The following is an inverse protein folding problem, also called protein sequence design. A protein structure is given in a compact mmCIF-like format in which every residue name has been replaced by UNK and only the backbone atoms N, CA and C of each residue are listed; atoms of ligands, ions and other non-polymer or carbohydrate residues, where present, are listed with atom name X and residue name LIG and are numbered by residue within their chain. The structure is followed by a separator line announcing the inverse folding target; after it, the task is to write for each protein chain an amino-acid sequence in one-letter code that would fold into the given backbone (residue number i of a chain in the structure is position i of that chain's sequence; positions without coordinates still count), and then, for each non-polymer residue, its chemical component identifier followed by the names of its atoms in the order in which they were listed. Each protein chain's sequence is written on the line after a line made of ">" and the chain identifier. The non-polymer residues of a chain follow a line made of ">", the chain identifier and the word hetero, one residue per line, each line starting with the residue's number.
data_IF_471285828450
#
_entry.id   IF_471285828450
#
_cell.length_a   1.000
_cell.length_b   1.000
_cell.length_c   1.000
_cell.angle_alpha   90.00
_cell.angle_beta   90.00
_cell.angle_gamma   90.00
#
_symmetry.space_group_name_H-M   'P 1'
#
loop_
_entity.id
_entity.type
_entity.pdbx_description
1 polymer ?
#
# COMPACT_ATOMS: atom_id res chain seq x y z
N UNK A 1 10.32 3.49 3.45
CA UNK A 1 9.60 4.59 2.30
C UNK A 1 10.22 5.82 2.03
N UNK A 2 11.22 6.75 2.98
CA UNK A 2 11.00 8.40 2.25
C UNK A 2 12.77 7.66 0.48
N UNK A 3 13.67 6.44 1.37
CA UNK A 3 14.57 6.21 0.18
C UNK A 3 14.06 5.61 -1.28
N UNK A 4 12.77 4.79 -0.94
CA UNK A 4 12.16 4.24 -2.24
C UNK A 4 11.25 5.82 -2.90
N UNK A 5 10.69 6.37 -2.00
CA UNK A 5 9.87 7.68 -2.40
C UNK A 5 11.56 8.60 -3.35
N UNK A 6 12.08 8.94 -2.97
CA UNK A 6 13.16 9.85 -3.74
C UNK A 6 13.71 8.80 -4.76
N UNK A 7 13.60 7.21 -4.73
CA UNK A 7 14.34 6.87 -5.81
C UNK A 7 13.29 6.58 -7.05
N UNK A 8 12.14 6.44 -6.51
CA UNK A 8 11.24 6.51 -7.62
C UNK A 8 10.80 7.70 -8.47
N UNK A 9 10.70 8.97 -7.21
CA UNK A 9 10.89 10.22 -7.80
C UNK A 9 12.01 10.80 -8.79
N UNK A 10 13.14 9.92 -8.63
CA UNK A 10 14.34 10.24 -9.54
C UNK A 10 13.71 9.65 -11.08
N UNK A 11 13.02 8.48 -10.66
CA UNK A 11 12.78 8.03 -12.06
C UNK A 11 11.55 8.02 -12.49
N UNK A 12 11.04 9.17 -12.35
CA UNK A 12 9.63 9.79 -12.95
C UNK A 12 8.53 9.19 -12.64
N UNK A 13 8.26 8.93 -11.43
CA UNK A 13 7.29 7.65 -10.25
C UNK A 13 6.61 8.22 -9.34
N UNK A 14 5.44 8.16 -9.26
CA UNK A 14 4.65 8.42 -7.87
C UNK A 14 4.98 6.92 -7.46
N UNK A 15 5.10 6.55 -5.88
CA UNK A 15 5.09 5.70 -4.88
C UNK A 15 3.77 5.18 -4.05
N UNK A 16 2.88 4.25 -4.06
CA UNK A 16 2.23 3.94 -3.33
C UNK A 16 2.44 3.03 -2.40
N UNK A 17 2.29 3.24 -0.95
CA UNK A 17 2.40 1.98 -0.67
C UNK A 17 1.03 1.40 0.47
N UNK A 18 1.24 0.03 0.63
CA UNK A 18 -0.42 -0.38 0.92
C UNK A 18 0.84 -1.66 2.08
N UNK A 19 -0.68 -1.91 3.17
CA UNK A 19 -0.65 -3.12 3.90
C UNK A 19 -1.89 -3.66 3.98
N UNK A 20 -2.41 -4.93 3.69
CA UNK A 20 -3.20 -5.87 3.97
C UNK A 20 -3.14 -6.45 5.25
N UNK A 21 -3.68 -6.58 5.91
CA UNK A 21 -3.75 -7.30 7.59
C UNK A 21 -5.03 -7.55 7.86
N UNK A 22 -6.05 -8.11 6.84
CA UNK A 22 -7.23 -8.31 6.88
C UNK A 22 -7.82 -10.06 7.12
N UNK A 23 -6.38 -10.52 7.28
CA UNK A 23 -6.01 -12.05 7.63
C UNK A 23 -5.63 -12.10 8.88
N UNK A 24 -5.85 -11.46 10.19
CA UNK A 24 -4.65 -11.50 11.25
C UNK A 24 -4.91 -13.48 12.00
N UNK A 25 -6.10 -14.07 12.22
CA UNK A 25 -6.34 -15.42 12.65
C UNK A 25 -5.07 -16.40 11.63
N UNK A 26 -4.57 -16.00 10.21
CA UNK A 26 -3.33 -16.74 9.49
C UNK A 26 -2.11 -16.60 10.56
N UNK A 27 -2.08 -15.72 11.20
CA UNK A 27 -0.52 -15.27 11.80
C UNK A 27 0.07 -15.29 10.53
N UNK A 28 0.20 -14.65 9.76
CA UNK A 28 0.95 -13.86 8.54
C UNK A 28 2.11 -13.19 8.95
N UNK A 29 3.26 -12.72 7.92
CA UNK A 29 3.88 -12.02 8.44
C UNK A 29 3.19 -10.94 7.48
N UNK A 30 3.52 -9.37 8.65
CA UNK A 30 3.59 -8.24 8.04
C UNK A 30 4.28 -7.92 6.78
N UNK A 31 3.84 -7.60 5.70
CA UNK A 31 4.12 -6.89 4.60
C UNK A 31 3.76 -6.06 3.82
N UNK A 32 4.73 -4.62 3.97
CA UNK A 32 4.17 -3.17 3.23
C UNK A 32 4.66 -3.19 1.76
N UNK A 33 3.61 -3.29 1.03
CA UNK A 33 4.17 -3.40 -0.66
C UNK A 33 4.02 -2.02 -1.19
N UNK A 34 4.67 -2.01 -1.97
CA UNK A 34 5.53 -0.42 -3.09
C UNK A 34 5.26 -0.33 -3.76
N UNK A 35 4.69 0.33 -4.87
CA UNK A 35 4.29 -0.28 -5.84
C UNK A 35 4.49 1.36 -6.57
N UNK A 36 5.00 1.31 -7.38
CA UNK A 36 5.13 2.48 -8.21
C UNK A 36 4.48 2.78 -9.66
N UNK A 37 3.99 3.79 -9.75
CA UNK A 37 3.13 4.13 -10.47
C UNK A 37 3.29 5.77 -11.63
N UNK A 38 2.61 5.36 -12.82
CA UNK A 38 2.96 6.67 -13.39
C UNK A 38 2.86 8.06 -12.40
N UNK A 39 3.83 9.16 -12.60
CA UNK A 39 3.63 10.45 -12.13
C UNK A 39 2.31 11.12 -12.03
N UNK A 40 1.84 11.24 -12.89
CA UNK A 40 0.73 12.08 -13.28
C UNK A 40 -1.28 11.06 -12.47
N UNK A 41 -0.56 10.11 -12.53
CA UNK A 41 -1.40 9.52 -11.60
C UNK A 41 -1.12 9.37 -9.96
N UNK A 42 -0.45 9.56 -9.69
CA UNK A 42 -0.06 10.14 -7.98
C UNK A 42 -1.61 10.91 -7.54
N UNK A 43 -1.64 12.12 -7.67
CA UNK A 43 -2.67 13.37 -7.43
C UNK A 43 -4.11 12.16 -7.71
N UNK A 44 -4.28 11.22 -8.61
CA UNK A 44 -5.57 10.56 -8.63
C UNK A 44 -6.06 9.13 -7.53
N UNK A 45 -4.61 9.02 -7.64
CA UNK A 45 -4.59 7.55 -6.49
C UNK A 45 -5.66 7.59 -5.32
N UNK A 46 -5.61 8.64 -4.48
CA UNK A 46 -6.36 8.48 -3.25
C UNK A 46 -7.97 8.73 -3.55
N UNK A 47 -8.89 9.07 -4.59
CA UNK A 47 -9.80 9.01 -5.32
C UNK A 47 -10.19 7.56 -5.70
N UNK A 48 -9.78 6.95 -6.84
CA UNK A 48 -9.75 5.12 -6.82
C UNK A 48 -9.82 4.97 -5.65
N UNK A 49 -9.01 4.82 -4.71
CA UNK A 49 -8.94 4.47 -2.96
C UNK A 49 -9.99 4.26 -2.55
N UNK A 50 -10.49 6.27 -2.55
CA UNK A 50 -12.14 6.09 -1.85
C UNK A 50 -13.45 5.70 -2.18
N UNK A 51 -13.33 5.62 -4.27
CA UNK A 51 -14.30 4.99 -4.40
C UNK A 51 -14.30 3.11 -4.26
N UNK A 52 -12.98 2.55 -4.10
CA UNK A 52 -12.59 1.09 -4.18
C UNK A 52 -13.36 1.10 -2.73
N UNK A 53 -13.08 1.32 -1.39
CA UNK A 53 -13.38 1.36 -0.14
C UNK A 53 -14.86 1.50 -0.07
N UNK A 54 -15.80 2.29 -0.90
CA UNK A 54 -17.39 2.83 -0.45
C UNK A 54 -17.84 1.56 -1.53
N UNK A 55 -17.03 0.53 -2.13
CA UNK A 55 -17.89 -0.38 -3.10
C UNK A 55 -17.58 -1.89 -2.67
N UNK A 56 -16.42 -1.98 -2.28
CA UNK A 56 -16.20 -3.34 -1.73
C UNK A 56 -16.67 -3.50 0.08
N UNK A 57 -17.13 -3.36 0.33
CA UNK A 57 -17.73 -3.27 1.77
C UNK A 57 -19.45 -3.36 1.66
N UNK A 58 -19.78 -4.12 2.99
CA UNK A 58 -21.36 -4.20 3.02
C UNK A 58 -21.97 -2.91 3.55
N UNK A 59 -23.26 -2.86 2.67
CA UNK A 59 -23.99 -1.10 2.66
C UNK A 59 -23.94 -1.05 4.39
N UNK A 60 -23.63 -2.08 5.20
CA UNK A 60 -24.41 -2.17 6.74
C UNK A 60 -23.19 -2.00 7.72
N UNK A 61 -21.53 -1.90 7.38
CA UNK A 61 -20.76 -2.01 8.66
C UNK A 61 -20.94 -1.17 9.75
N UNK A 62 -20.24 -1.39 10.77
CA UNK A 62 -20.53 -0.97 12.00
C UNK A 62 -19.31 0.39 11.56
N UNK A 63 -18.28 -0.08 10.77
CA UNK A 63 -17.28 0.91 11.07
C UNK A 63 -17.31 2.14 9.86
N UNK A 64 -16.76 3.37 10.17
CA UNK A 64 -16.62 4.39 8.93
C UNK A 64 -15.91 3.09 8.11
N UNK A 65 -16.22 3.30 6.41
CA UNK A 65 -16.01 2.86 5.20
C UNK A 65 -14.63 3.40 4.93
N UNK A 66 -14.39 4.49 5.34
CA UNK A 66 -13.15 5.39 5.25
C UNK A 66 -12.62 5.96 6.25
N UNK A 67 -11.28 5.85 7.08
CA UNK A 67 -10.63 6.22 7.57
C UNK A 67 -9.45 7.15 6.99
N UNK A 68 -9.67 8.47 7.07
CA UNK A 68 -8.94 9.30 6.80
C UNK A 68 -7.56 9.80 7.16
N UNK A 69 -6.81 9.05 7.63
CA UNK A 69 -5.25 9.36 8.01
C UNK A 69 -4.54 9.99 7.46
N UNK A 70 -4.74 10.47 6.21
CA UNK A 70 -3.87 11.76 5.50
C UNK A 70 -4.73 12.88 6.33
N UNK A 71 -5.65 13.28 6.36
CA UNK A 71 -6.19 14.26 7.56
C UNK A 71 -5.81 14.73 8.83
N UNK A 72 -5.75 13.72 9.55
CA UNK A 72 -5.54 13.21 10.85
C UNK A 72 -4.07 13.66 11.30
N UNK A 73 -3.70 13.18 9.83
CA UNK A 73 -1.95 13.46 10.08
C UNK A 73 -1.53 15.20 9.80
N UNK A 74 -2.52 15.67 8.86
CA UNK A 74 -2.06 17.24 9.05
C UNK A 74 -2.77 17.61 10.27
N UNK A 75 -3.71 17.51 10.64
CA UNK A 75 -4.58 17.86 12.14
C UNK A 75 -3.80 17.48 13.30
N UNK A 76 -2.40 17.25 13.00
CA UNK A 76 -1.33 17.30 14.21
C UNK A 76 -1.10 15.84 14.71
N UNK A 77 -1.89 15.04 14.58
CA UNK A 77 -1.29 13.38 14.36
C UNK A 77 0.48 13.04 13.96
N UNK A 78 0.42 13.62 12.78
CA UNK A 78 1.47 13.19 11.85
C UNK A 78 1.43 11.90 11.76
N UNK A 79 2.74 11.36 11.85
CA UNK A 79 2.91 9.90 11.98
C UNK A 79 2.12 8.57 12.53
N UNK A 80 1.73 9.22 13.45
CA UNK A 80 0.99 8.63 14.37
C UNK A 80 -0.80 8.52 13.92
N UNK A 81 -1.52 9.26 12.97
CA UNK A 81 -2.50 9.18 12.92
C UNK A 81 -3.08 7.58 12.22
N UNK A 82 -2.07 7.03 11.78
CA UNK A 82 -2.45 5.16 11.69
C UNK A 82 -2.55 4.99 12.66
N UNK A 83 -1.03 4.87 13.57
CA UNK A 83 -2.22 3.84 14.55
C UNK A 83 -2.54 4.09 15.71
N UNK A 84 -3.09 5.38 15.52
CA UNK A 84 -4.31 5.88 16.87
C UNK A 84 -5.22 5.63 16.00
N UNK A 85 -5.50 5.56 14.75
CA UNK A 85 -6.80 5.38 14.04
C UNK A 85 -7.33 4.13 13.67
N UNK A 86 -6.68 2.91 13.60
CA UNK A 86 -6.78 1.28 13.32
C UNK A 86 -6.62 1.03 14.94
N UNK A 87 -7.31 0.41 15.40
CA UNK A 87 -7.34 -1.01 16.71
C UNK A 87 -6.21 -1.66 16.08
N UNK A 88 -4.94 -2.31 16.79
CA UNK A 88 -4.22 -3.53 16.48
C UNK A 88 -4.89 -5.00 16.17
N UNK A 89 -5.95 -4.87 16.81
CA UNK A 89 -6.68 -6.31 16.75
C UNK A 89 -7.75 -6.48 15.54
N UNK A 90 -8.10 -5.29 14.80
CA UNK A 90 -8.91 -5.02 13.98
C UNK A 90 -8.10 -5.93 12.68
N UNK A 91 -8.96 -6.31 11.71
CA UNK A 91 -8.81 -6.76 10.68
C UNK A 91 -8.98 -5.32 9.41
N UNK A 92 -7.49 -5.16 9.06
CA UNK A 92 -7.82 -3.54 8.05
C UNK A 92 -6.66 -3.85 6.76
N UNK A 93 -6.82 -2.48 6.03
CA UNK A 93 -6.07 -2.80 4.73
C UNK A 93 -6.08 -1.36 4.92
N UNK A 94 -4.71 -0.84 4.50
CA UNK A 94 -3.99 0.81 4.72
C UNK A 94 -3.63 1.04 3.38
N UNK A 95 -3.65 2.29 2.98
CA UNK A 95 -2.65 2.68 2.00
C UNK A 95 -2.55 4.15 2.21
N UNK A 96 -1.10 4.31 2.20
CA UNK A 96 0.04 5.51 1.97
C UNK A 96 0.40 6.28 0.84
N UNK A 97 -0.41 7.44 1.09
CA UNK A 97 0.17 7.95 -0.61
C UNK A 97 1.46 9.31 -0.20
N UNK A 98 1.16 9.30 1.35
CA UNK A 98 2.67 10.10 1.57
C UNK A 98 3.37 9.66 2.92
N UNK A 99 4.03 9.91 3.08
CA UNK A 99 5.34 9.57 4.31
C UNK A 99 4.52 9.29 5.96
N UNK A 100 3.57 10.45 5.89
CA UNK A 100 2.77 10.37 7.21
C UNK A 100 1.19 10.23 7.26
N UNK A 101 1.15 9.85 6.05
CA UNK A 101 -0.51 9.15 6.10
C UNK A 101 -1.31 9.05 4.45
N UNK A 102 -2.56 8.55 4.62
CA UNK A 102 -3.27 8.12 3.35
C UNK A 102 -4.58 7.73 4.23
N UNK A 103 -5.37 6.67 3.18
CA UNK A 103 -6.68 5.94 3.79
C UNK A 103 -6.68 4.30 4.31
N UNK A 104 -7.37 4.14 5.65
CA UNK A 104 -7.66 3.30 6.02
C UNK A 104 -8.73 2.65 5.90
N UNK A 105 -9.26 1.40 5.93
CA UNK A 105 -10.54 0.80 5.71
C UNK A 105 -10.72 -0.61 6.82
N UNK A 106 -11.32 -0.43 8.02
CA UNK A 106 -11.55 -1.97 8.59
C UNK A 106 -12.21 -2.70 7.87
N UNK A 107 -11.83 -3.78 7.34
CA UNK A 107 -12.29 -4.83 7.24
C UNK A 107 -13.71 -6.32 8.08
N UNK A 108 -14.89 -6.14 7.91
CA UNK A 108 -15.43 -6.58 8.80
C UNK A 108 -15.76 -8.34 8.06
N UNK A 109 -16.15 -8.04 7.55
CA UNK A 109 -16.29 -9.38 6.93
C UNK A 109 -15.26 -9.82 5.55
N UNK A 110 -14.35 -10.29 6.16
CA UNK A 110 -12.90 -11.36 5.97
C UNK A 110 -13.37 -12.40 4.44
N UNK A 111 -14.56 -12.54 4.61
CA UNK A 111 -14.69 -13.95 3.71
C UNK A 111 -15.11 -13.18 2.17
N UNK A 112 -15.48 -12.10 2.16
CA UNK A 112 -15.46 -11.04 0.97
C UNK A 112 -14.74 -10.05 0.42
N UNK A 113 -13.66 -9.71 1.54
CA UNK A 113 -12.48 -9.87 1.07
C UNK A 113 -12.32 -9.69 -0.27
N UNK A 114 -11.15 -9.44 -1.31
CA UNK A 114 -10.39 -10.08 -2.34
C UNK A 114 -9.14 -11.01 -1.59
N UNK A 115 -9.24 -12.16 -2.57
CA UNK A 115 -7.83 -12.47 -1.42
C UNK A 115 -6.46 -12.14 -2.32
N UNK A 116 -5.66 -12.16 -0.63
CA UNK A 116 -4.30 -11.54 -0.86
C UNK A 116 -4.22 -9.90 -1.15
N UNK A 117 -3.43 -9.72 -1.90
CA UNK A 117 -3.34 -8.13 -2.71
C UNK A 117 -4.06 -7.79 -3.53
N UNK A 118 -5.20 -8.78 -4.07
CA UNK A 118 -6.21 -8.56 -5.27
C UNK A 118 -6.96 -7.52 -4.98
N UNK A 119 -7.20 -6.71 -3.79
CA UNK A 119 -7.96 -5.49 -3.77
C UNK A 119 -6.88 -4.42 -4.36
N UNK A 120 -5.70 -4.39 -3.68
CA UNK A 120 -4.85 -3.06 -4.34
C UNK A 120 -4.24 -3.50 -5.57
N UNK A 121 -4.22 -4.73 -5.71
CA UNK A 121 -3.94 -4.85 -7.51
C UNK A 121 -5.16 -4.36 -8.36
N UNK A 122 -6.64 -4.32 -8.16
CA UNK A 122 -7.18 -4.26 -9.09
C UNK A 122 -7.72 -2.62 -9.00
N UNK A 123 -7.64 -1.85 -7.76
CA UNK A 123 -7.38 -0.72 -7.88
C UNK A 123 -6.33 0.18 -8.19
N UNK A 124 -4.58 -0.33 -8.01
CA UNK A 124 -3.51 -0.02 -8.99
C UNK A 124 -3.75 -0.39 -10.34
N UNK A 125 -4.50 -1.57 -11.04
CA UNK A 125 -4.57 -2.15 -11.95
C UNK A 125 -5.38 -1.54 -12.70
N UNK A 126 -6.46 -0.54 -12.44
CA UNK A 126 -7.41 0.44 -12.64
C UNK A 126 -6.92 1.67 -12.95
N UNK A 127 -6.10 1.87 -12.20
CA UNK A 127 -4.95 3.35 -11.91
C UNK A 127 -3.76 3.08 -13.47
N UNK A 128 -3.72 1.91 -13.30
CA UNK A 128 -2.45 2.16 -14.62
C UNK A 128 -2.93 1.71 -16.16
N UNK A 129 -4.25 1.33 -15.86
CA UNK A 129 -5.29 0.87 -17.23
C UNK A 129 -4.24 -0.71 -18.15
N UNK A 130 -4.22 -1.60 -16.68
CA UNK A 130 -3.44 -2.92 -16.63
C UNK A 130 -4.73 -3.90 -17.26
N UNK A 131 -4.38 -5.17 -18.19
CA UNK A 131 -5.32 -5.88 -18.43
C UNK A 131 -5.62 -6.58 -16.84
N UNK A 132 -6.36 -7.39 -17.16
CA UNK A 132 -7.28 -8.12 -15.62
C UNK A 132 -6.48 -9.13 -15.53
N UNK A 133 -5.43 -9.72 -16.93
CA UNK A 133 -4.40 -11.03 -16.58
C UNK A 133 -3.36 -10.88 -15.80
N UNK A 134 -3.06 -9.28 -15.55
CA UNK A 134 -1.66 -8.97 -15.18
C UNK A 134 -2.85 -8.39 -13.62
N UNK A 135 -3.87 -7.92 -13.28
CA UNK A 135 -4.34 -7.76 -12.39
C UNK A 135 -4.11 -8.71 -11.27
N UNK A 136 -4.71 -10.33 -11.48
CA UNK A 136 -5.23 -10.85 -11.41
C UNK A 136 -3.46 -12.10 -10.72
N UNK A 137 -2.73 -11.98 -11.36
CA UNK A 137 -1.77 -12.54 -11.06
C UNK A 137 -0.73 -12.49 -10.02
N UNK A 138 -0.66 -13.72 -9.54
CA UNK A 138 -0.41 -14.09 -7.40
C UNK A 138 1.58 -14.40 -7.88
N UNK A 139 2.22 -13.24 -7.73
CA UNK A 139 3.47 -13.76 -7.72
C UNK A 139 4.28 -14.86 -6.81
N UNK A 140 4.73 -15.75 -7.10
CA UNK A 140 5.58 -16.78 -6.33
C UNK A 140 6.80 -16.51 -6.08
N UNK A 141 7.02 -16.33 -4.86
CA UNK A 141 8.35 -16.08 -4.16
C UNK A 141 9.71 -17.14 -4.68
N UNK A 142 10.55 -17.34 -5.53
CA UNK A 142 11.75 -18.18 -5.77
C UNK A 142 12.81 -17.29 -5.13
N UNK A 143 13.90 -18.72 -4.92
CA UNK A 143 15.05 -17.99 -4.09
C UNK A 143 15.56 -18.01 -6.13
N UNK A 144 16.63 -17.05 -5.64
CA UNK A 144 17.51 -16.83 -7.40
C UNK A 144 16.47 -15.81 -8.02
N UNK A 145 15.60 -15.35 -7.78
CA UNK A 145 14.83 -14.16 -8.46
C UNK A 145 15.38 -13.35 -9.23
N UNK A 146 15.41 -13.30 -10.60
CA UNK A 146 16.88 -12.23 -11.90
C UNK A 146 16.26 -10.83 -11.88
N UNK A 147 14.94 -10.73 -11.32
CA UNK A 147 14.24 -9.50 -11.24
C UNK A 147 14.73 -8.33 -9.92
N UNK A 148 15.39 -9.21 -8.82
CA UNK A 148 15.97 -8.70 -7.73
C UNK A 148 17.20 -7.67 -8.15
N UNK A 149 18.26 -7.90 -9.31
CA UNK A 149 19.83 -7.82 -9.79
C UNK A 149 19.02 -5.87 -10.47
N UNK A 150 18.11 -5.92 -11.14
CA UNK A 150 17.97 -5.06 -11.44
C UNK A 150 17.11 -3.85 -10.77
N UNK A 151 16.51 -3.99 -9.35
CA UNK A 151 16.15 -3.49 -8.62
C UNK A 151 17.53 -2.78 -7.78
N UNK A 152 18.20 -3.27 -7.37
CA UNK A 152 19.57 -3.40 -6.44
C UNK A 152 20.21 -2.34 -7.38
N UNK A 153 20.72 -2.48 -8.75
CA UNK A 153 21.48 -1.58 -9.27
C UNK A 153 20.55 0.04 -9.15
N UNK A 154 19.40 0.21 -9.28
CA UNK A 154 19.05 1.48 -8.83
C UNK A 154 19.28 2.21 -7.61
N UNK A 155 18.74 0.80 -6.66
CA UNK A 155 18.09 1.33 -5.29
C UNK A 155 19.90 1.62 -4.80
N UNK A 156 20.62 1.12 -5.39
CA UNK A 156 21.90 1.28 -4.74
C UNK A 156 22.86 2.73 -4.02
N UNK A 157 21.85 3.73 -4.67
CA UNK A 157 22.31 5.01 -4.80
C UNK A 157 21.57 5.71 -3.66
N UNK A 158 20.61 4.71 -3.15
CA UNK A 158 19.36 5.60 -2.19
C UNK A 158 19.47 4.82 -1.09
N UNK A 159 20.36 3.44 -0.74
CA UNK A 159 20.56 2.26 0.24
C UNK A 159 21.51 2.93 1.22
N UNK A 160 20.78 3.95 2.14
CA UNK A 160 21.44 4.45 3.47
C UNK A 160 22.18 2.74 4.44
N UNK A 161 21.76 1.97 4.17
CA UNK A 161 22.32 1.07 5.06
C UNK A 161 23.54 0.56 4.87
N UNK A 162 24.07 0.96 3.38
CA UNK A 162 25.33 0.67 2.88
C UNK A 162 26.68 1.66 4.05
N UNK A 163 26.14 2.70 4.67
CA UNK A 163 26.39 3.59 5.13
C UNK A 163 26.96 2.56 6.93
N UNK A 164 25.42 2.06 7.65
CA UNK A 164 26.09 0.82 8.79
C UNK A 164 27.17 -0.14 8.61
N UNK A 165 27.41 -0.45 7.13
CA UNK A 165 28.24 -2.07 7.12
C UNK A 165 29.58 -1.69 6.40
N UNK A 166 30.04 -0.19 5.77
CA UNK A 166 31.24 0.20 5.42
C UNK A 166 31.68 1.05 6.72
N UNK A 167 31.35 1.30 7.50
CA UNK A 167 31.73 2.13 8.94
C UNK A 167 32.27 1.25 9.82
#
# INVERSE_FOLDING_TARGET
>A
MKSLTRMYHEQGREVVFYENAVQPHRRMHAAMVAVPIPYEEGATAPAYFKEAFLSSDEEWSQHRKIIDTGAKARDGMGRSAFRRSIAKEMPYFHVWFTLDGGLGHIVEDTGRWPKGDLFAREVLGGIVDAEPHIMKKQGRWMRGDPRAEGFKKGWRKFDWTRMLAEG
#
